data_IF_601553130678
#
_entry.id   IF_601553130678
#
_cell.length_a   1.000
_cell.length_b   1.000
_cell.length_c   1.000
_cell.angle_alpha   90.00
_cell.angle_beta   90.00
_cell.angle_gamma   90.00
#
_symmetry.space_group_name_H-M   'P 1'
#
loop_
_entity.id
_entity.type
_entity.pdbx_description
1 polymer ?
#
# COMPACT_ATOMS: atom_id res chain seq x y z
N UNK A 1 -17.22 1.51 -13.70
CA UNK A 1 -16.35 0.50 -13.12
C UNK A 1 -16.35 0.98 -11.71
N UNK A 2 -17.38 0.59 -10.39
CA UNK A 2 -17.18 1.15 -9.38
C UNK A 2 -15.82 1.00 -8.40
N UNK A 3 -14.95 1.36 -9.04
CA UNK A 3 -13.66 1.59 -8.18
C UNK A 3 -12.60 1.93 -8.80
N UNK A 4 -11.76 2.79 -7.71
CA UNK A 4 -10.51 3.47 -8.59
C UNK A 4 -9.25 2.57 -9.57
N UNK A 5 -8.95 3.01 -10.48
CA UNK A 5 -7.84 2.34 -10.96
C UNK A 5 -6.35 3.26 -10.97
N UNK A 6 -5.43 2.04 -11.06
CA UNK A 6 -3.91 2.61 -10.87
C UNK A 6 -4.05 4.01 -12.33
N UNK A 7 -3.58 5.04 -11.62
CA UNK A 7 -2.68 5.21 -10.59
C UNK A 7 -3.56 5.65 -9.19
N UNK A 8 -4.77 5.70 -9.33
CA UNK A 8 -5.63 6.24 -8.12
C UNK A 8 -5.63 5.19 -7.35
N UNK A 9 -5.35 5.25 -5.92
CA UNK A 9 -5.74 4.74 -4.99
C UNK A 9 -6.85 4.04 -4.22
N UNK A 10 -7.48 3.13 -4.35
CA UNK A 10 -8.33 2.37 -3.98
C UNK A 10 -8.50 2.38 -2.27
N UNK A 11 -9.04 2.98 -1.90
CA UNK A 11 -9.72 2.57 -0.22
C UNK A 11 -9.74 1.05 0.56
N UNK A 12 -9.09 1.17 1.40
CA UNK A 12 -8.96 -0.58 2.24
C UNK A 12 -10.31 -1.20 1.83
N UNK A 13 -11.03 -0.78 2.17
CA UNK A 13 -12.61 -1.11 2.58
C UNK A 13 -13.62 -1.41 1.03
N UNK A 14 -12.66 -0.69 0.19
CA UNK A 14 -13.23 -0.97 -1.42
C UNK A 14 -12.48 -1.99 -2.03
N UNK A 15 -11.34 -2.93 -1.34
CA UNK A 15 -10.89 -3.61 -1.75
C UNK A 15 -11.75 -5.51 -2.26
N UNK A 16 -12.97 -4.96 -1.36
CA UNK A 16 -14.00 -6.35 -1.95
C UNK A 16 -14.39 -6.21 -3.46
N UNK A 17 -14.31 -4.71 -3.94
CA UNK A 17 -14.73 -4.46 -5.32
C UNK A 17 -14.13 -4.93 -6.55
N UNK A 18 -12.96 -4.78 -6.77
CA UNK A 18 -11.91 -5.56 -7.45
C UNK A 18 -12.46 -7.13 -8.11
N UNK A 19 -12.23 -7.65 -8.93
CA UNK A 19 -11.94 -9.41 -9.32
C UNK A 19 -10.58 -9.11 -8.79
N UNK A 20 -10.40 -10.91 -8.51
CA UNK A 20 -8.74 -11.41 -8.40
C UNK A 20 -8.48 -11.14 -9.39
N UNK A 21 -7.34 -11.30 -9.34
CA UNK A 21 -6.30 -11.19 -10.17
C UNK A 21 -6.10 -9.17 -10.79
N UNK A 22 -7.10 -8.60 -10.70
CA UNK A 22 -7.29 -7.12 -11.01
C UNK A 22 -5.88 -6.39 -10.50
N UNK A 23 -5.37 -5.44 -11.39
CA UNK A 23 -4.32 -4.61 -10.78
C UNK A 23 -5.09 -3.69 -9.93
N UNK A 24 -4.27 -3.10 -8.90
CA UNK A 24 -5.21 -2.15 -7.73
C UNK A 24 -3.53 -0.92 -7.36
N UNK A 25 -4.27 0.25 -7.14
CA UNK A 25 -3.23 0.31 -6.33
C UNK A 25 -3.53 1.06 -4.65
N UNK A 26 -2.98 0.70 -4.10
CA UNK A 26 -3.28 1.34 -2.72
C UNK A 26 -2.03 2.12 -2.06
N UNK A 27 -2.77 2.96 -0.84
CA UNK A 27 -1.59 4.02 -0.28
C UNK A 27 -1.90 3.95 1.43
N UNK A 28 -1.16 4.02 2.17
CA UNK A 28 -1.52 3.58 3.45
C UNK A 28 -0.10 4.32 4.04
N UNK A 29 -0.38 4.27 5.58
CA UNK A 29 0.36 4.36 6.96
C UNK A 29 1.32 3.25 6.81
N UNK A 30 2.81 2.37 7.16
CA UNK A 30 3.20 1.56 7.35
C UNK A 30 2.68 1.22 8.79
N UNK A 31 2.09 0.46 9.07
CA UNK A 31 2.28 -0.02 10.55
C UNK A 31 3.03 -1.49 10.78
N UNK A 32 3.05 -2.16 10.17
CA UNK A 32 3.59 -3.58 9.92
C UNK A 32 4.55 -4.06 9.03
N UNK A 33 5.56 -4.71 9.19
CA UNK A 33 6.32 -5.12 8.88
C UNK A 33 6.75 -6.77 9.05
N UNK A 34 6.51 -7.79 8.66
CA UNK A 34 6.95 -9.24 8.93
C UNK A 34 8.10 -10.07 7.94
N UNK A 35 8.93 -10.61 7.98
CA UNK A 35 9.67 -11.19 7.14
C UNK A 35 9.97 -12.93 7.85
N UNK A 36 8.95 -13.40 7.92
CA UNK A 36 9.09 -14.93 8.46
C UNK A 36 10.33 -15.52 8.23
N UNK A 37 11.12 -16.27 8.74
CA UNK A 37 12.19 -17.19 8.37
C UNK A 37 12.29 -18.39 7.20
N UNK A 38 11.01 -18.58 7.31
CA UNK A 38 10.59 -19.88 6.75
C UNK A 38 10.22 -19.47 5.39
N UNK A 39 9.50 -18.17 5.00
CA UNK A 39 9.01 -18.04 3.86
C UNK A 39 9.79 -17.43 2.49
N UNK A 40 11.05 -18.22 2.47
CA UNK A 40 11.73 -17.95 1.38
C UNK A 40 11.83 -16.25 1.04
N UNK A 41 12.07 -15.82 1.88
CA UNK A 41 12.37 -14.41 1.48
C UNK A 41 11.28 -13.00 1.33
N UNK A 42 9.90 -13.66 1.44
CA UNK A 42 8.82 -12.80 1.03
C UNK A 42 8.91 -11.98 2.33
N UNK A 43 8.44 -10.92 2.04
CA UNK A 43 7.87 -9.84 3.16
C UNK A 43 6.80 -9.52 3.18
N UNK A 44 5.73 -9.17 3.98
CA UNK A 44 4.66 -8.90 4.28
C UNK A 44 4.90 -7.67 5.08
N UNK A 45 3.78 -6.67 4.25
CA UNK A 45 3.95 -5.22 4.77
C UNK A 45 2.41 -4.82 4.78
N UNK A 46 1.78 -4.16 6.40
CA UNK A 46 0.45 -3.97 6.49
C UNK A 46 0.43 -2.42 6.41
N UNK A 47 -0.51 -1.86 5.42
CA UNK A 47 -0.60 -0.91 5.27
C UNK A 47 -2.06 -0.35 6.12
N UNK A 48 -1.95 1.21 6.64
CA UNK A 48 -3.63 1.37 7.07
C UNK A 48 -3.75 2.72 6.78
N UNK A 49 -5.04 2.89 6.22
CA UNK A 49 -5.80 4.23 6.06
C UNK A 49 -6.92 4.09 6.60
N UNK A 50 -7.65 5.24 6.53
CA UNK A 50 -8.92 5.35 7.64
C UNK A 50 -9.99 4.85 7.49
N UNK A 51 -9.87 3.58 6.22
CA UNK A 51 -11.03 2.70 6.22
C UNK A 51 -10.54 1.52 6.39
N UNK A 52 -9.24 0.93 6.80
CA UNK A 52 -9.19 -0.12 7.64
C UNK A 52 -7.62 -0.46 6.89
N UNK A 53 -7.51 -1.53 6.65
CA UNK A 53 -5.74 -2.03 6.50
C UNK A 53 -5.87 -3.05 5.19
N UNK A 54 -4.54 -3.14 4.69
CA UNK A 54 -4.33 -3.87 3.62
C UNK A 54 -2.93 -4.45 3.49
N UNK A 55 -3.12 -5.56 3.56
CA UNK A 55 -1.84 -6.50 3.40
C UNK A 55 -1.43 -6.64 2.07
N UNK A 56 -0.06 -6.58 2.33
CA UNK A 56 0.90 -6.28 0.72
C UNK A 56 2.08 -7.20 0.74
N UNK A 57 1.98 -8.27 -0.25
CA UNK A 57 2.86 -9.05 -0.33
C UNK A 57 4.13 -8.84 -0.86
N UNK A 58 5.21 -8.42 -0.75
CA UNK A 58 6.37 -7.81 -1.56
C UNK A 58 7.74 -9.48 -1.95
N UNK A 59 7.55 -9.35 -2.45
CA UNK A 59 8.19 -11.05 -2.91
C UNK A 59 9.89 -10.37 -3.09
N UNK A 60 10.80 -11.43 -2.88
CA UNK A 60 12.55 -11.44 -2.91
C UNK A 60 13.03 -10.42 -3.94
N UNK A 61 12.46 -10.28 -4.82
CA UNK A 61 13.19 -9.55 -6.51
C UNK A 61 12.53 -8.36 -6.36
N UNK A 62 11.15 -7.79 -5.98
CA UNK A 62 10.87 -6.84 -5.68
C UNK A 62 11.24 -6.39 -4.73
N UNK A 63 11.71 -6.60 -3.29
CA UNK A 63 12.21 -6.15 -2.21
C UNK A 63 13.78 -5.67 -2.60
N UNK A 64 14.44 -6.38 -3.49
CA UNK A 64 15.69 -6.00 -3.35
C UNK A 64 15.71 -5.09 -4.60
N UNK A 65 15.03 -4.87 -5.43
CA UNK A 65 14.55 -3.25 -6.29
C UNK A 65 14.40 -2.22 -5.58
N UNK A 66 13.33 -2.06 -4.13
CA UNK A 66 12.45 -1.34 -3.76
C UNK A 66 12.79 -1.23 -2.50
N UNK A 67 14.19 -1.82 -1.96
CA UNK A 67 14.55 -1.80 -0.84
C UNK A 67 14.59 -0.77 0.29
N UNK A 68 14.77 0.07 -0.30
CA UNK A 68 14.45 1.67 0.88
C UNK A 68 13.35 1.69 1.01
N UNK A 69 12.51 1.66 0.34
CA UNK A 69 10.96 2.31 0.43
C UNK A 69 10.27 1.32 1.43
N UNK A 70 10.72 -0.67 1.11
CA UNK A 70 9.93 -1.93 1.70
C UNK A 70 10.58 -1.32 3.39
N UNK A 71 12.45 -1.23 3.77
CA UNK A 71 12.47 -1.09 4.79
C UNK A 71 12.33 0.06 5.69
N UNK A 72 12.44 1.24 4.81
CA UNK A 72 12.38 2.71 5.80
C UNK A 72 11.08 3.38 5.63
N UNK A 73 9.87 3.56 4.81
CA UNK A 73 9.07 4.32 4.07
C UNK A 73 7.81 4.29 4.89
N UNK A 74 7.43 4.87 5.43
CA UNK A 74 6.70 5.70 6.90
C UNK A 74 5.37 5.49 6.15
N UNK A 75 5.03 5.88 4.83
CA UNK A 75 4.14 5.66 4.19
C UNK A 75 3.98 5.39 2.81
N UNK A 76 3.43 4.31 2.15
CA UNK A 76 3.95 3.87 1.04
C UNK A 76 2.46 3.80 -0.11
N UNK A 77 2.40 4.19 -1.40
CA UNK A 77 1.92 3.61 -2.58
C UNK A 77 2.31 2.60 -3.42
N UNK A 78 1.44 1.32 -2.97
CA UNK A 78 1.89 0.41 -3.95
C UNK A 78 0.96 -0.41 -4.95
N UNK A 79 1.47 -0.60 -5.80
CA UNK A 79 0.67 -0.73 -6.89
C UNK A 79 1.07 -2.38 -6.88
N UNK A 80 0.14 -3.24 -7.62
CA UNK A 80 -0.25 -4.77 -7.73
C UNK A 80 -1.23 -5.33 -7.67
N UNK A 81 -1.20 -6.70 -7.90
CA UNK A 81 -2.19 -7.64 -8.13
C UNK A 81 -2.88 -8.03 -6.74
N UNK A 82 -4.36 -8.03 -7.12
CA UNK A 82 -5.27 -8.13 -5.91
C UNK A 82 -5.41 -9.99 -5.93
N UNK A 83 -4.99 -10.59 -4.36
CA UNK A 83 -5.03 -12.16 -4.12
C UNK A 83 -5.94 -12.01 -3.31
N UNK A 84 -6.86 -13.10 -3.54
CA UNK A 84 -8.05 -13.60 -2.46
C UNK A 84 -7.65 -14.83 -1.99
N UNK A 85 -6.72 -15.40 -0.57
CA UNK A 85 -7.06 -16.85 -0.18
C UNK A 85 -7.45 -16.86 1.00
N UNK A 86 -8.42 -17.77 0.88
CA UNK A 86 -8.98 -18.09 2.61
C UNK A 86 -9.44 -17.11 3.62
N UNK A 87 -10.48 -16.00 2.93
CA UNK A 87 -10.98 -15.01 2.94
C UNK A 87 -10.13 -13.72 3.46
N UNK A 88 -9.00 -14.09 3.01
CA UNK A 88 -7.74 -12.74 3.75
C UNK A 88 -7.65 -12.20 2.28
N UNK A 89 -7.78 -10.96 1.92
CA UNK A 89 -7.21 -10.08 0.68
C UNK A 89 -5.92 -9.48 0.97
N UNK A 90 -4.95 -9.62 -0.59
CA UNK A 90 -3.76 -9.15 -0.22
C UNK A 90 -3.38 -8.40 -1.75
N UNK A 91 -2.57 -7.35 -1.99
CA UNK A 91 -2.37 -7.15 -2.48
C UNK A 91 -0.76 -7.49 -3.11
N UNK A 92 -0.58 -8.13 -3.85
CA UNK A 92 1.19 -8.88 -4.59
C UNK A 92 1.49 -7.43 -5.04
N UNK A 93 2.41 -7.24 -4.60
CA UNK A 93 3.39 -5.56 -5.17
C UNK A 93 3.85 -6.10 -6.20
N UNK A 94 4.00 -5.10 -7.18
CA UNK A 94 4.72 -4.96 -8.57
C UNK A 94 5.46 -3.77 -8.53
N UNK A 95 4.96 -2.35 -8.01
CA UNK A 95 5.53 -1.54 -7.83
C UNK A 95 5.32 -0.81 -6.12
N UNK A 96 6.25 0.22 -5.63
CA UNK A 96 6.41 0.65 -4.53
C UNK A 96 7.04 2.23 -4.17
N UNK A 97 6.20 2.49 -4.11
CA UNK A 97 7.07 4.22 -3.94
C UNK A 97 6.56 4.32 -2.77
N UNK A 98 7.33 4.98 -1.90
CA UNK A 98 8.22 6.19 -0.47
C UNK A 98 7.51 7.20 -1.17
N UNK A 99 6.15 7.50 -0.29
CA UNK A 99 5.48 8.72 -0.05
C UNK A 99 5.48 9.53 1.19
N UNK A 100 6.28 8.79 1.89
CA UNK A 100 6.71 9.52 3.50
C UNK A 100 6.38 10.88 3.34
N UNK A 101 7.32 11.83 2.25
CA UNK A 101 7.23 13.31 2.32
C UNK A 101 6.26 13.58 2.63
N UNK A 102 5.01 12.99 1.79
CA UNK A 102 3.62 13.70 1.94
C UNK A 102 3.20 13.63 3.23
N UNK A 103 3.64 13.07 4.61
CA UNK A 103 3.98 13.16 5.90
C UNK A 103 4.41 14.37 6.25
N UNK A 104 5.68 14.75 5.82
CA UNK A 104 6.39 15.49 6.19
C UNK A 104 5.49 17.39 6.05
N UNK A 105 4.65 17.10 4.96
CA UNK A 105 3.82 18.14 4.83
C UNK A 105 2.50 18.22 5.75
N UNK A 106 2.34 17.25 6.74
CA UNK A 106 1.25 17.42 7.38
C UNK A 106 2.11 18.66 8.74
N UNK A 107 2.93 18.40 8.76
CA UNK A 107 3.94 19.28 9.70
C UNK A 107 3.95 21.15 9.47
N UNK A 108 3.90 21.42 8.03
CA UNK A 108 4.15 22.30 7.31
C UNK A 108 3.05 23.24 7.49
N UNK A 109 2.78 24.60 8.52
CA UNK A 109 2.05 25.39 8.69
C UNK A 109 1.25 25.55 7.80
N UNK A 110 2.14 26.09 6.58
CA UNK A 110 1.34 27.53 5.40
C UNK A 110 0.45 25.95 4.47
N UNK A 111 0.23 24.91 4.79
CA UNK A 111 -0.13 24.37 4.21
C UNK A 111 -1.92 24.35 3.78
N UNK A 112 -2.35 24.80 3.05
CA UNK A 112 -3.31 24.78 2.91
C UNK A 112 -4.48 24.08 3.53
N UNK A 113 -5.68 24.00 4.37
CA UNK A 113 -6.26 22.74 4.92
C UNK A 113 -6.45 22.18 4.04
N UNK A 114 -7.16 20.81 3.91
CA UNK A 114 -7.90 20.18 2.89
C UNK A 114 -9.13 20.46 2.52
N UNK A 115 -9.86 21.51 3.66
CA UNK A 115 -11.00 22.18 3.51
C UNK A 115 -11.07 23.35 2.65
N UNK A 116 -9.93 23.86 2.11
CA UNK A 116 -9.58 25.18 1.47
C UNK A 116 -9.74 25.20 -0.14
N UNK A 117 -9.07 23.48 -0.36
CA UNK A 117 -8.97 23.04 -1.99
C UNK A 117 -10.08 22.95 -2.50
N UNK A 118 -11.29 23.65 -2.13
CA UNK A 118 -12.31 23.22 -3.02
C UNK A 118 -12.72 24.22 -4.44
#
# INVERSE_FOLDING_TARGET
>A
MNWPRPPSAIPADHLHRPPPGARVTVAGLVILRQRPGTAKGVIFITLEDETGVVNVIVWRALYERFRRAVIAGRMLRVTGLLQREHGVTHVIADHIEDISQLLDLLLDPDLPSPQQIR
#
